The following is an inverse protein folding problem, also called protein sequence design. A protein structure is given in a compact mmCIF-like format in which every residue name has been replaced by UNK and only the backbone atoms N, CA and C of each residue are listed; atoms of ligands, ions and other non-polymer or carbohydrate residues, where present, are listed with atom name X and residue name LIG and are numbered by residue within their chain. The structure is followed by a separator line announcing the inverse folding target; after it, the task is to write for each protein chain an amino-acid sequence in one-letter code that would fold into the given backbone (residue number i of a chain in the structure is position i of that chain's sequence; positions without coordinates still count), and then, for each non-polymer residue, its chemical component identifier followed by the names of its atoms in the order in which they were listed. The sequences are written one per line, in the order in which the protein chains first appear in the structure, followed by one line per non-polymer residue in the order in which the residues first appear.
data_IF_097820597959
#
_entry.id   IF_097820597959
#
_cell.length_a   1.000
_cell.length_b   1.000
_cell.length_c   1.000
_cell.angle_alpha   90.00
_cell.angle_beta   90.00
_cell.angle_gamma   90.00
#
_symmetry.space_group_name_H-M   'P 1'
#
loop_
_entity.id
_entity.type
_entity.pdbx_description
1 polymer ?
#
# COMPACT_ATOMS: atom_id res chain seq x y z
N UNK A 1 51.84 -19.12 -32.79
CA UNK A 1 51.83 -18.15 -33.86
C UNK A 1 50.99 -16.96 -33.78
N UNK A 2 51.82 -15.37 -33.82
CA UNK A 2 50.81 -14.64 -34.27
C UNK A 2 49.80 -14.04 -34.76
N UNK A 3 49.07 -13.29 -33.52
CA UNK A 3 49.66 -11.77 -34.00
C UNK A 3 49.00 -10.96 -34.53
N UNK A 4 48.48 -9.73 -34.11
CA UNK A 4 47.70 -8.71 -34.14
C UNK A 4 48.13 -7.88 -35.83
N UNK A 5 47.10 -7.83 -36.22
CA UNK A 5 47.57 -7.05 -38.07
C UNK A 5 46.44 -6.31 -37.95
N UNK A 6 46.72 -4.98 -37.65
CA UNK A 6 46.24 -3.75 -38.35
C UNK A 6 47.32 -3.39 -39.71
N UNK A 7 46.66 -2.93 -40.55
CA UNK A 7 47.20 -1.77 -41.51
C UNK A 7 45.67 -1.28 -41.67
N UNK A 8 45.58 0.30 -41.49
CA UNK A 8 45.47 1.03 -41.99
C UNK A 8 45.90 0.89 -43.55
N UNK A 9 45.16 1.46 -44.39
CA UNK A 9 44.32 2.85 -45.14
C UNK A 9 43.46 3.09 -45.96
N UNK A 10 42.87 3.37 -45.92
CA UNK A 10 42.18 4.93 -47.08
C UNK A 10 41.84 4.64 -48.21
N UNK A 11 40.74 4.50 -48.90
CA UNK A 11 41.35 5.15 -50.41
C UNK A 11 39.68 5.92 -50.66
N UNK A 12 39.74 7.25 -50.40
CA UNK A 12 38.66 8.38 -50.54
C UNK A 12 38.26 8.60 -51.85
N UNK A 13 37.23 7.89 -52.50
CA UNK A 13 36.42 8.24 -53.57
C UNK A 13 34.69 8.40 -53.40
N UNK A 14 34.50 10.42 -53.48
CA UNK A 14 33.87 10.75 -54.29
C UNK A 14 32.08 10.22 -54.64
N UNK A 15 31.38 11.29 -53.54
CA UNK A 15 29.99 11.89 -54.41
C UNK A 15 29.39 10.73 -55.01
N UNK A 16 28.19 10.54 -54.13
CA UNK A 16 26.57 11.06 -54.40
C UNK A 16 25.61 10.09 -53.66
N UNK A 17 24.65 11.08 -53.45
CA UNK A 17 23.41 10.86 -53.05
C UNK A 17 22.88 10.29 -51.03
N UNK A 18 21.85 11.14 -50.46
CA UNK A 18 21.61 10.86 -49.56
C UNK A 18 20.53 10.20 -50.02
N UNK A 19 19.79 9.12 -49.27
CA UNK A 19 18.71 9.50 -48.41
C UNK A 19 19.01 9.02 -46.66
N UNK A 20 18.46 9.36 -45.98
CA UNK A 20 17.81 8.89 -44.76
C UNK A 20 18.14 8.15 -43.53
N UNK A 21 18.24 8.70 -42.46
CA UNK A 21 18.23 8.18 -40.85
C UNK A 21 19.53 7.50 -40.57
N UNK A 22 20.08 8.26 -39.21
CA UNK A 22 20.16 7.82 -38.32
C UNK A 22 19.89 8.95 -37.22
N UNK A 23 19.13 8.69 -36.43
CA UNK A 23 18.72 9.98 -35.43
C UNK A 23 19.45 10.41 -33.92
N UNK A 24 19.12 11.33 -33.78
CA UNK A 24 19.38 12.04 -32.70
C UNK A 24 18.97 11.37 -31.31
N UNK A 25 19.39 11.34 -30.29
CA UNK A 25 18.67 11.52 -28.75
C UNK A 25 19.15 10.32 -27.58
N UNK A 26 19.80 11.54 -26.88
CA UNK A 26 19.16 12.37 -25.57
C UNK A 26 18.66 11.39 -24.61
N UNK A 27 19.01 11.76 -23.02
CA UNK A 27 18.52 11.44 -22.32
C UNK A 27 18.83 10.44 -20.78
N UNK A 28 19.64 11.23 -19.58
CA UNK A 28 19.50 10.44 -18.62
C UNK A 28 18.25 9.81 -18.07
N UNK A 29 18.41 8.72 -17.56
CA UNK A 29 17.26 8.18 -16.94
C UNK A 29 17.70 7.55 -15.45
N UNK A 30 17.56 8.19 -14.32
CA UNK A 30 17.62 8.15 -13.35
C UNK A 30 16.33 7.20 -12.59
N UNK A 31 16.32 5.93 -13.18
CA UNK A 31 15.07 5.04 -12.76
C UNK A 31 14.65 5.28 -11.33
N UNK A 32 13.52 6.11 -11.18
CA UNK A 32 12.53 5.81 -9.75
C UNK A 32 11.99 4.69 -10.04
N UNK A 33 12.62 3.81 -8.95
CA UNK A 33 11.83 2.66 -8.25
C UNK A 33 10.94 3.03 -8.05
N UNK A 34 9.74 2.80 -8.51
CA UNK A 34 8.26 3.01 -8.19
C UNK A 34 8.33 1.71 -7.10
N UNK A 35 8.02 1.87 -6.39
CA UNK A 35 7.46 0.22 -5.34
C UNK A 35 5.90 0.25 -5.78
N UNK A 36 6.10 -0.64 -7.08
CA UNK A 36 4.65 -1.43 -7.26
C UNK A 36 4.27 -2.26 -6.33
N UNK A 37 3.28 -2.20 -5.20
CA UNK A 37 2.56 -2.71 -4.85
C UNK A 37 2.55 -3.98 -4.91
N UNK A 38 3.39 -5.34 -4.35
CA UNK A 38 2.86 -6.70 -4.89
C UNK A 38 1.20 -6.77 -5.41
N UNK A 39 0.71 -7.25 -6.13
CA UNK A 39 -0.68 -7.56 -6.44
C UNK A 39 -0.94 -8.55 -4.70
N UNK A 40 -2.43 -8.31 -4.70
CA UNK A 40 -2.87 -9.42 -3.70
C UNK A 40 -2.85 -10.97 -3.79
N UNK A 41 -2.73 -11.03 -4.96
CA UNK A 41 -2.50 -12.88 -5.28
C UNK A 41 -0.78 -13.26 -5.17
N UNK A 42 0.54 -12.07 -5.09
CA UNK A 42 1.51 -12.15 -5.10
C UNK A 42 2.05 -12.11 -3.80
N UNK A 43 1.71 -11.83 -2.68
CA UNK A 43 1.77 -11.62 -1.27
C UNK A 43 0.97 -13.16 -0.70
N UNK A 44 -0.28 -13.20 -1.72
CA UNK A 44 -1.39 -14.86 -1.30
C UNK A 44 0.06 -15.83 -1.00
N UNK A 45 0.47 -15.51 -2.88
CA UNK A 45 1.21 -16.57 -2.99
C UNK A 45 3.07 -17.38 -2.06
N UNK A 46 2.94 -15.67 -1.68
CA UNK A 46 4.63 -15.57 -0.69
C UNK A 46 4.05 -16.24 0.50
N UNK A 47 3.01 -15.95 1.12
CA UNK A 47 2.43 -16.31 2.44
C UNK A 47 1.84 -17.99 2.43
N UNK A 48 1.90 -18.60 0.82
CA UNK A 48 1.41 -20.15 0.84
C UNK A 48 2.92 -20.53 1.09
N UNK A 49 4.07 -20.28 0.41
CA UNK A 49 5.63 -20.56 0.12
C UNK A 49 6.19 -20.80 1.55
N UNK A 50 6.03 -19.63 2.65
CA UNK A 50 6.37 -19.58 3.99
C UNK A 50 5.93 -20.38 4.81
N UNK A 51 4.68 -20.99 4.61
CA UNK A 51 3.88 -21.96 5.04
C UNK A 51 4.34 -22.94 5.04
N UNK A 52 4.39 -23.26 4.03
CA UNK A 52 5.20 -24.88 2.99
C UNK A 52 6.33 -24.89 3.88
N UNK A 53 7.44 -23.97 4.35
CA UNK A 53 8.89 -23.97 4.85
C UNK A 53 8.47 -23.63 5.85
N UNK A 54 7.23 -23.47 7.24
CA UNK A 54 7.13 -23.82 8.67
C UNK A 54 6.76 -25.16 8.51
N UNK A 55 5.85 -26.36 7.76
CA UNK A 55 5.43 -27.11 7.87
C UNK A 55 5.98 -28.37 7.05
N UNK A 56 7.49 -28.40 6.98
CA UNK A 56 8.43 -29.04 6.24
C UNK A 56 8.73 -30.28 6.79
N UNK A 57 8.57 -30.11 8.59
CA UNK A 57 8.48 -31.31 9.40
C UNK A 57 10.13 -31.00 10.44
N UNK A 58 10.81 -30.19 10.01
CA UNK A 58 11.98 -29.94 10.27
C UNK A 58 11.99 -28.89 12.03
N UNK A 59 11.01 -28.62 12.14
CA UNK A 59 10.66 -27.70 13.47
C UNK A 59 9.62 -28.45 14.58
N UNK A 60 9.92 -28.58 15.78
CA UNK A 60 9.36 -29.14 16.60
C UNK A 60 8.04 -28.05 16.93
N UNK A 61 7.22 -28.71 17.09
CA UNK A 61 5.73 -27.97 17.42
C UNK A 61 5.77 -26.77 17.62
N UNK A 62 6.20 -26.61 19.09
CA UNK A 62 6.38 -25.07 19.31
C UNK A 62 7.38 -23.77 18.35
N UNK A 63 8.08 -24.14 17.96
CA UNK A 63 8.76 -23.52 16.55
C UNK A 63 8.12 -23.24 15.33
N UNK A 64 7.51 -24.72 15.43
CA UNK A 64 6.32 -24.54 13.67
C UNK A 64 5.59 -22.67 14.16
N UNK A 65 4.78 -23.54 15.04
CA UNK A 65 3.62 -22.68 15.43
C UNK A 65 4.47 -21.27 15.49
N UNK A 66 5.28 -20.68 15.77
CA UNK A 66 5.93 -19.47 16.15
C UNK A 66 6.61 -18.69 14.44
N UNK A 67 6.92 -19.72 13.69
CA UNK A 67 7.09 -19.51 12.21
C UNK A 67 5.46 -19.29 11.41
N UNK A 68 4.38 -20.26 11.60
CA UNK A 68 3.42 -20.13 11.01
C UNK A 68 2.66 -18.50 11.36
N UNK A 69 2.66 -18.08 12.67
CA UNK A 69 2.76 -16.90 13.34
C UNK A 69 3.24 -15.53 13.15
N UNK A 70 4.52 -15.87 12.51
CA UNK A 70 5.19 -14.56 11.77
C UNK A 70 5.00 -14.41 10.55
N UNK A 71 4.63 -15.72 9.64
CA UNK A 71 4.21 -15.42 8.11
C UNK A 71 3.03 -14.94 8.48
N UNK A 72 2.11 -14.80 9.34
CA UNK A 72 1.03 -14.48 9.15
C UNK A 72 0.80 -12.68 9.00
N UNK A 73 1.27 -12.74 10.22
CA UNK A 73 1.79 -10.99 10.68
C UNK A 73 2.52 -10.65 9.52
N UNK A 74 3.35 -11.01 8.93
CA UNK A 74 4.02 -10.83 7.56
C UNK A 74 3.41 -9.67 6.35
N UNK A 75 2.03 -11.22 6.39
CA UNK A 75 0.98 -10.87 5.55
C UNK A 75 0.37 -10.05 5.55
N UNK A 76 -0.02 -9.84 6.86
CA UNK A 76 -1.31 -8.71 7.48
C UNK A 76 -0.70 -7.16 7.23
N UNK A 77 1.04 -7.20 7.59
CA UNK A 77 1.46 -5.99 7.11
C UNK A 77 1.57 -5.79 5.81
N UNK A 78 2.13 -6.51 5.13
CA UNK A 78 2.11 -6.39 3.65
C UNK A 78 0.48 -6.10 2.97
N UNK A 79 -0.49 -5.76 3.48
CA UNK A 79 -1.75 -5.82 3.26
C UNK A 79 -2.55 -4.36 3.29
N UNK A 80 -1.23 -4.04 4.25
CA UNK A 80 -2.02 -2.40 4.78
C UNK A 80 -2.65 -2.25 5.87
N UNK A 81 -2.83 -3.49 6.83
CA UNK A 81 -3.71 -3.18 7.46
C UNK A 81 -5.18 -2.69 7.48
N UNK A 82 -6.06 -2.03 8.20
CA UNK A 82 -6.88 -0.75 8.40
C UNK A 82 -6.06 0.34 8.34
N UNK A 83 -6.88 1.40 7.76
CA UNK A 83 -5.98 2.66 8.09
C UNK A 83 -6.12 3.08 9.48
N UNK A 84 -4.70 3.80 9.92
CA UNK A 84 -4.92 4.12 11.63
C UNK A 84 -5.98 5.08 11.57
N UNK A 85 -6.70 5.19 12.57
CA UNK A 85 -7.43 5.99 13.35
C UNK A 85 -6.77 6.96 13.69
N UNK A 86 -7.60 8.33 12.86
CA UNK A 86 -6.76 9.88 13.31
C UNK A 86 -7.99 10.58 14.38
N UNK A 87 -7.39 11.02 15.44
CA UNK A 87 -8.08 11.82 16.57
C UNK A 87 -8.72 13.20 15.33
N UNK A 88 -9.96 13.41 15.12
CA UNK A 88 -10.88 14.74 14.75
C UNK A 88 -11.81 14.85 15.60
N UNK A 89 -12.00 16.60 15.41
CA UNK A 89 -12.83 16.71 16.06
C UNK A 89 -14.47 16.26 15.83
N UNK A 90 -15.20 16.18 16.40
CA UNK A 90 -16.88 15.75 16.75
C UNK A 90 -17.29 17.00 16.01
N UNK A 91 -18.48 16.71 15.18
CA UNK A 91 -19.45 18.26 14.35
C UNK A 91 -19.67 19.05 15.28
N UNK A 92 -19.99 18.93 16.59
CA UNK A 92 -20.06 19.63 17.39
C UNK A 92 -19.50 20.43 18.19
N UNK A 93 -17.95 19.92 17.57
CA UNK A 93 -16.74 20.83 18.37
C UNK A 93 -16.39 20.41 19.51
N UNK A 94 -17.00 19.88 20.62
CA UNK A 94 -17.24 19.71 22.00
C UNK A 94 -16.44 18.56 22.40
N UNK A 95 -15.82 17.15 21.64
CA UNK A 95 -15.22 16.03 21.21
C UNK A 95 -14.37 15.70 20.70
N UNK A 96 -13.51 15.05 21.32
CA UNK A 96 -12.06 14.29 19.96
C UNK A 96 -12.55 12.75 19.80
N UNK A 97 -12.94 12.80 18.21
CA UNK A 97 -13.67 11.20 17.66
C UNK A 97 -12.41 10.25 17.51
N UNK A 98 -11.99 9.45 17.83
CA UNK A 98 -11.01 8.31 16.95
C UNK A 98 -11.64 7.91 15.70
N UNK A 99 -11.50 8.07 14.50
CA UNK A 99 -12.21 7.49 13.69
C UNK A 99 -10.96 7.45 12.38
N UNK A 100 -11.45 6.34 11.20
CA UNK A 100 -10.28 6.77 10.07
C UNK A 100 -10.14 7.72 9.20
N UNK A 101 -9.49 8.25 8.17
CA UNK A 101 -8.86 9.70 7.89
C UNK A 101 -10.09 9.17 6.96
N UNK A 102 -10.77 10.49 6.50
CA UNK A 102 -11.68 10.97 5.27
C UNK A 102 -13.36 10.40 6.32
N UNK A 103 -13.72 9.92 7.44
CA UNK A 103 -15.00 9.51 7.72
C UNK A 103 -15.60 10.72 8.43
N UNK A 104 -16.83 10.98 8.00
CA UNK A 104 -17.73 12.35 8.36
C UNK A 104 -17.31 12.38 9.56
N UNK A 105 -17.06 13.66 10.05
CA UNK A 105 -17.00 13.93 11.95
C UNK A 105 -18.69 13.27 12.17
N UNK A 106 -18.54 12.26 13.00
CA UNK A 106 -19.73 12.45 13.99
C UNK A 106 -19.80 13.12 15.03
N UNK A 107 -21.04 13.57 15.23
CA UNK A 107 -21.49 14.34 16.57
C UNK A 107 -21.58 12.78 17.18
N UNK A 108 -21.18 13.15 18.88
CA UNK A 108 -21.60 12.55 19.99
C UNK A 108 -22.96 12.12 19.88
N UNK A 109 -23.05 11.65 21.07
CA UNK A 109 -24.59 11.60 21.54
C UNK A 109 -25.52 12.19 21.76
N UNK A 110 -26.38 13.19 21.67
CA UNK A 110 -27.15 14.09 22.26
C UNK A 110 -27.93 13.99 23.57
N UNK A 111 -27.46 14.97 24.32
CA UNK A 111 -28.55 14.63 26.13
C UNK A 111 -29.65 15.44 25.80
N UNK A 112 -30.70 14.74 25.87
CA UNK A 112 -32.28 15.94 26.21
C UNK A 112 -32.83 15.70 27.14
N UNK A 113 -33.14 16.47 27.79
CA UNK A 113 -34.04 16.40 29.13
C UNK A 113 -35.52 16.13 28.25
N UNK A 114 -36.19 15.08 29.39
CA UNK A 114 -37.57 14.32 29.27
C UNK A 114 -38.33 15.48 29.33
N UNK A 115 -39.84 15.63 28.79
CA UNK A 115 -40.66 16.59 28.74
C UNK A 115 -40.90 16.91 30.04
N UNK A 116 -41.22 16.05 30.67
CA UNK A 116 -41.52 16.39 32.63
C UNK A 116 -40.45 16.66 33.06
N UNK A 117 -38.83 16.37 32.90
CA UNK A 117 -37.54 17.23 33.48
C UNK A 117 -37.29 16.29 34.63
N UNK A 118 -37.82 14.70 34.40
CA UNK A 118 -37.31 13.54 35.54
C UNK A 118 -36.05 13.16 35.25
N UNK A 119 -35.98 12.65 33.79
CA UNK A 119 -34.41 12.03 32.99
C UNK A 119 -34.06 13.01 31.98
N UNK A 120 -32.64 12.25 31.91
CA UNK A 120 -31.77 12.44 30.75
C UNK A 120 -31.99 11.46 29.53
N UNK A 121 -32.55 11.97 28.92
CA UNK A 121 -32.77 10.98 27.58
C UNK A 121 -30.71 10.98 26.30
N UNK A 122 -30.55 10.31 26.38
CA UNK A 122 -29.27 9.89 25.54
C UNK A 122 -29.62 9.29 24.10
N UNK A 123 -29.67 10.62 23.13
CA UNK A 123 -29.60 9.61 21.88
C UNK A 123 -28.85 9.69 21.19
N UNK A 124 -28.57 8.48 20.62
CA UNK A 124 -27.39 8.05 19.83
C UNK A 124 -27.57 9.11 18.21
N UNK A 125 -26.48 9.29 17.87
CA UNK A 125 -26.11 9.92 16.58
C UNK A 125 -26.59 9.21 15.56
N UNK A 126 -27.21 9.95 14.69
CA UNK A 126 -28.14 9.11 13.44
C UNK A 126 -29.52 8.28 13.51
N UNK A 127 -29.71 8.71 15.02
CA UNK A 127 -31.49 8.27 14.53
C UNK A 127 -32.12 9.11 14.80
N UNK A 128 -32.52 9.35 13.55
CA UNK A 128 -33.93 10.32 13.67
C UNK A 128 -34.86 9.84 14.85
N UNK A 129 -35.87 11.12 15.46
CA UNK A 129 -36.69 10.84 16.19
C UNK A 129 -37.66 10.08 16.02
N UNK A 130 -38.65 9.08 16.53
CA UNK A 130 -39.71 8.41 16.22
C UNK A 130 -40.48 9.52 16.01
N UNK A 131 -41.02 9.50 14.48
CA UNK A 131 -42.16 10.07 14.03
C UNK A 131 -43.09 9.66 14.59
N UNK A 132 -44.02 10.69 15.85
CA UNK A 132 -45.08 10.32 16.72
C UNK A 132 -46.26 10.58 15.45
#
# INVERSE_FOLDING_TARGET
MRGCGSPATENTVKSSQLPRSFFLCAGLATAFAAAAQPAPDALQRRYEREIAACNNGTLAAPAREACIRAAGIALDRARGGPPAEVPQPSADGRATIVAPPGAAPSSGSDATTSRDGRATIVQPAGQAAPQR
#
